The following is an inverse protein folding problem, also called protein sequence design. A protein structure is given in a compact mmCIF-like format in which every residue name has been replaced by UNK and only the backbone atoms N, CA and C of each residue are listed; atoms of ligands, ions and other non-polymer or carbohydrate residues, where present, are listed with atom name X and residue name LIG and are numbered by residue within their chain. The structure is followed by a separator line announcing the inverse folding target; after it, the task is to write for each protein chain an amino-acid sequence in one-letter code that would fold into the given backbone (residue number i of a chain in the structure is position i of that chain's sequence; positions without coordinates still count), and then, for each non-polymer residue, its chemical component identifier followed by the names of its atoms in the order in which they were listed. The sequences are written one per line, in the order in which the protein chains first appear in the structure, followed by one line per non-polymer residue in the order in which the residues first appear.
data_IF_153168927668
#
_entry.id   IF_153168927668
#
_cell.length_a   1.000
_cell.length_b   1.000
_cell.length_c   1.000
_cell.angle_alpha   90.00
_cell.angle_beta   90.00
_cell.angle_gamma   90.00
#
_symmetry.space_group_name_H-M   'P 1'
#
loop_
_entity.id
_entity.type
_entity.pdbx_description
1 polymer ?
#
# COMPACT_ATOMS: atom_id res chain seq x y z
N UNK A 1 -3.84 -27.75 -5.49
CA UNK A 1 -4.71 -27.38 -6.63
C UNK A 1 -4.45 -25.74 -6.83
N UNK A 2 -2.99 -25.01 -6.98
CA UNK A 2 -2.52 -24.01 -7.38
C UNK A 2 -3.24 -23.51 -8.85
N UNK A 3 -3.75 -24.12 -9.99
CA UNK A 3 -4.21 -24.34 -10.69
C UNK A 3 -5.43 -24.05 -11.41
N UNK A 4 -6.47 -23.72 -10.20
CA UNK A 4 -7.79 -23.59 -10.19
C UNK A 4 -8.12 -22.46 -9.87
N UNK A 5 -7.11 -21.61 -9.21
CA UNK A 5 -7.54 -20.21 -8.37
C UNK A 5 -7.36 -18.88 -9.98
N UNK A 6 -6.37 -19.34 -10.57
CA UNK A 6 -6.41 -18.09 -11.55
C UNK A 6 -7.46 -18.07 -12.79
N UNK A 7 -7.70 -19.74 -13.42
CA UNK A 7 -8.74 -19.91 -14.05
C UNK A 7 -10.37 -19.00 -13.68
N UNK A 8 -10.52 -19.50 -12.27
CA UNK A 8 -11.69 -18.82 -11.13
C UNK A 8 -11.59 -17.49 -12.22
N UNK A 9 -10.30 -17.07 -11.80
CA UNK A 9 -10.63 -14.98 -11.85
C UNK A 9 -10.57 -14.53 -13.31
N UNK A 10 -10.90 -15.18 -14.60
CA UNK A 10 -10.79 -14.98 -15.98
C UNK A 10 -9.09 -15.21 -16.60
N UNK A 11 -7.71 -15.82 -16.31
CA UNK A 11 -7.16 -15.66 -17.21
C UNK A 11 -7.20 -17.14 -17.86
N UNK A 12 -6.72 -16.71 -19.08
CA UNK A 12 -6.82 -17.88 -20.08
C UNK A 12 -5.13 -18.66 -19.72
N UNK A 13 -4.29 -18.10 -19.13
CA UNK A 13 -3.17 -18.97 -18.65
C UNK A 13 -2.40 -18.01 -17.44
N UNK A 14 -1.61 -19.30 -17.06
CA UNK A 14 -0.76 -18.45 -15.78
C UNK A 14 -0.35 -17.42 -15.42
N UNK A 15 -0.65 -16.66 -14.88
CA UNK A 15 0.00 -14.74 -14.68
C UNK A 15 1.00 -14.76 -14.29
N UNK A 16 1.59 -15.66 -13.76
CA UNK A 16 2.80 -16.00 -13.05
C UNK A 16 3.82 -15.98 -14.06
N UNK A 17 3.36 -16.75 -14.74
CA UNK A 17 4.65 -16.70 -16.03
C UNK A 17 4.80 -15.50 -16.79
N UNK A 18 4.00 -14.84 -17.22
CA UNK A 18 3.82 -13.65 -17.92
C UNK A 18 4.68 -12.55 -17.02
N UNK A 19 4.20 -12.67 -15.42
CA UNK A 19 4.85 -11.46 -14.79
C UNK A 19 6.00 -11.58 -14.49
N UNK A 20 6.49 -12.73 -14.17
CA UNK A 20 7.98 -13.42 -14.23
C UNK A 20 9.02 -12.58 -14.79
N UNK A 21 8.78 -12.90 -16.53
CA UNK A 21 9.31 -12.08 -17.53
C UNK A 21 9.65 -10.79 -17.51
N UNK A 22 8.52 -9.81 -16.77
CA UNK A 22 8.14 -8.64 -17.01
C UNK A 22 8.88 -8.22 -15.74
N UNK A 23 9.04 -8.55 -14.77
CA UNK A 23 9.45 -8.34 -13.25
C UNK A 23 11.32 -8.42 -13.65
N UNK A 24 11.39 -9.30 -14.10
CA UNK A 24 13.25 -9.99 -14.39
C UNK A 24 14.12 -8.53 -15.25
N UNK A 25 12.79 -7.80 -15.96
CA UNK A 25 13.40 -6.38 -17.41
C UNK A 25 13.21 -5.27 -15.99
N UNK A 26 12.35 -5.35 -15.49
CA UNK A 26 11.63 -3.84 -14.77
C UNK A 26 12.93 -3.16 -14.10
N UNK A 27 13.09 -1.90 -14.87
CA UNK A 27 14.63 -1.29 -14.16
C UNK A 27 13.60 -0.21 -12.72
N UNK A 28 14.27 0.46 -12.01
CA UNK A 28 13.98 1.60 -11.33
C UNK A 28 13.24 2.49 -11.64
N UNK A 29 14.11 2.84 -13.04
CA UNK A 29 13.35 4.14 -13.88
C UNK A 29 11.66 3.67 -14.50
N UNK A 30 11.53 2.63 -14.43
CA UNK A 30 10.08 2.10 -14.67
C UNK A 30 9.34 2.21 -13.29
N UNK A 31 9.52 2.09 -12.05
CA UNK A 31 9.41 2.61 -11.01
C UNK A 31 8.89 3.76 -11.04
N UNK A 32 9.84 4.80 -10.81
CA UNK A 32 9.85 6.30 -10.86
C UNK A 32 8.79 6.92 -11.79
N UNK A 33 8.94 6.27 -12.93
CA UNK A 33 8.02 6.86 -14.00
C UNK A 33 6.64 6.90 -13.72
N UNK A 34 6.20 5.38 -12.92
CA UNK A 34 5.04 4.76 -12.40
C UNK A 34 4.71 5.68 -11.40
N UNK A 35 5.15 6.01 -10.24
CA UNK A 35 4.90 6.67 -9.09
C UNK A 35 4.47 7.89 -9.72
N UNK A 36 5.35 8.50 -10.78
CA UNK A 36 5.36 10.44 -11.07
C UNK A 36 3.91 10.59 -11.88
N UNK A 37 4.13 9.79 -12.79
CA UNK A 37 2.59 9.63 -13.41
C UNK A 37 1.34 9.03 -12.81
N UNK A 38 1.39 8.70 -11.76
CA UNK A 38 0.11 7.40 -11.29
C UNK A 38 -0.15 8.05 -10.45
N UNK A 39 0.45 8.04 -9.16
CA UNK A 39 0.78 8.47 -7.74
C UNK A 39 0.83 9.93 -7.06
N UNK A 40 2.23 10.14 -7.56
CA UNK A 40 2.48 11.46 -7.11
C UNK A 40 1.36 12.65 -6.25
N UNK A 41 0.37 13.26 -7.02
CA UNK A 41 -0.52 13.65 -7.24
C UNK A 41 -1.61 12.93 -6.56
N UNK A 42 -2.01 12.24 -6.01
CA UNK A 42 -2.38 11.31 -4.97
C UNK A 42 -2.77 11.89 -4.05
N UNK A 43 -3.98 11.53 -2.91
CA UNK A 43 -3.60 11.85 -1.23
C UNK A 43 -3.04 10.29 -1.11
N UNK A 44 -1.92 10.06 -0.14
CA UNK A 44 -1.89 9.13 0.40
C UNK A 44 -1.80 9.31 2.24
N UNK A 45 -2.57 7.70 1.97
CA UNK A 45 -2.87 8.01 3.78
C UNK A 45 -1.71 6.70 4.72
N UNK A 46 -1.15 7.18 5.57
CA UNK A 46 -0.10 6.20 5.68
C UNK A 46 -0.55 5.85 7.34
N UNK A 47 -0.68 4.42 7.34
CA UNK A 47 -0.96 3.92 8.69
C UNK A 47 -0.17 2.87 9.57
N UNK A 48 0.34 3.56 10.83
CA UNK A 48 1.07 2.98 11.66
C UNK A 48 0.46 2.17 12.44
N UNK A 49 1.34 0.92 12.60
CA UNK A 49 0.13 0.47 14.30
C UNK A 49 1.34 -0.24 14.94
N UNK A 50 1.44 0.08 16.28
CA UNK A 50 2.11 -0.06 17.42
C UNK A 50 2.09 0.30 18.59
N UNK A 51 3.08 0.35 19.52
CA UNK A 51 2.88 0.70 20.76
C UNK A 51 2.97 2.44 20.86
N UNK A 52 2.31 3.11 21.17
CA UNK A 52 1.92 4.82 21.13
C UNK A 52 3.60 5.19 21.45
N UNK A 53 3.83 4.79 23.03
CA UNK A 53 5.08 4.68 23.80
C UNK A 53 6.15 4.57 22.36
N UNK A 54 6.61 3.89 21.83
CA UNK A 54 7.22 3.00 21.04
C UNK A 54 7.15 4.05 19.81
N UNK A 55 6.36 5.41 19.64
CA UNK A 55 6.36 6.27 18.42
C UNK A 55 6.78 7.75 18.90
N UNK A 56 7.89 8.62 17.87
CA UNK A 56 7.78 10.25 18.02
C UNK A 56 6.74 10.57 17.59
N UNK A 57 5.93 10.85 19.08
CA UNK A 57 4.54 12.06 18.52
C UNK A 57 4.97 13.22 18.10
N UNK A 58 6.07 13.52 18.48
CA UNK A 58 6.35 15.39 18.54
C UNK A 58 6.96 15.14 16.69
N UNK A 59 7.90 14.25 16.71
CA UNK A 59 8.36 14.37 14.90
C UNK A 59 7.46 14.03 14.31
N UNK A 60 5.97 13.49 14.18
CA UNK A 60 4.95 13.50 13.98
C UNK A 60 4.14 14.60 13.46
N UNK A 61 3.98 15.16 14.79
CA UNK A 61 3.61 16.62 14.40
C UNK A 61 3.98 17.51 13.90
N UNK A 62 5.08 17.51 13.10
CA UNK A 62 5.87 18.18 12.28
C UNK A 62 5.10 18.14 10.57
N UNK A 63 4.18 16.89 10.72
CA UNK A 63 3.74 16.85 9.35
C UNK A 63 2.11 17.58 9.50
N UNK A 64 2.02 17.48 10.76
CA UNK A 64 0.38 17.96 11.17
C UNK A 64 -0.18 17.93 11.82
N UNK A 65 -1.26 18.42 12.41
CA UNK A 65 -2.19 18.50 13.84
C UNK A 65 -2.14 16.88 14.16
N UNK A 66 -2.23 16.61 14.80
CA UNK A 66 -2.39 15.32 15.57
C UNK A 66 -3.74 15.65 16.13
N UNK A 67 -4.45 14.52 15.98
CA UNK A 67 -5.76 14.27 16.49
C UNK A 67 -5.91 12.60 17.06
N UNK A 68 -6.30 12.95 18.58
CA UNK A 68 -6.16 11.24 19.22
C UNK A 68 -7.93 11.54 19.39
N UNK A 69 -7.98 9.95 18.53
CA UNK A 69 -9.32 9.20 19.02
C UNK A 69 -9.55 8.07 20.02
N UNK A 70 -10.65 8.53 20.74
CA UNK A 70 -10.79 7.45 21.69
C UNK A 70 -12.13 6.44 21.08
N UNK A 71 -11.73 5.07 21.57
CA UNK A 71 -13.05 3.72 20.93
C UNK A 71 -13.85 4.45 21.12
N UNK A 72 -14.37 4.79 22.18
CA UNK A 72 -16.32 5.25 22.32
C UNK A 72 -16.44 7.00 21.49
N UNK A 73 -15.17 6.93 20.49
CA UNK A 73 -15.81 8.41 20.10
C UNK A 73 -15.43 7.56 18.13
N UNK A 74 -15.52 6.63 17.90
CA UNK A 74 -15.35 5.83 16.50
C UNK A 74 -16.78 5.05 16.21
N UNK A 75 -16.80 4.17 17.69
CA UNK A 75 -18.28 2.95 17.57
C UNK A 75 -19.09 3.58 18.86
N UNK A 76 -19.68 4.81 18.79
CA UNK A 76 -20.48 5.45 19.73
C UNK A 76 -21.82 4.48 20.44
N UNK A 77 -22.18 4.11 21.54
CA UNK A 77 -23.12 3.29 21.48
C UNK A 77 -24.65 3.50 21.06
#
# INVERSE_FOLDING_TARGET
EQIVRWNNMGFETDPAKVKREIYEKLSFEDIAVFYKNNLQTKPVVICIVGDKKSIDMTELGKYGKIVEVKEASLFGK
#
